data_IF_795185198669
#
_entry.id   IF_795185198669
#
_cell.length_a   1.000
_cell.length_b   1.000
_cell.length_c   1.000
_cell.angle_alpha   90.00
_cell.angle_beta   90.00
_cell.angle_gamma   90.00
#
_symmetry.space_group_name_H-M   'P 1'
#
loop_
_entity.id
_entity.type
_entity.pdbx_description
1 polymer ?
#
# COMPACT_ATOMS: atom_id res chain seq x y z
N UNK A 1 11.81 16.99 6.39
CA UNK A 1 10.90 17.80 6.02
C UNK A 1 11.51 19.02 5.23
N UNK A 2 11.01 19.64 4.42
CA UNK A 2 11.62 20.66 3.56
C UNK A 2 10.06 21.54 3.35
N UNK A 3 10.64 23.03 3.91
CA UNK A 3 9.63 23.83 3.83
C UNK A 3 9.13 24.83 2.51
N UNK A 4 8.09 24.80 1.41
CA UNK A 4 8.52 25.29 0.29
C UNK A 4 6.79 26.47 0.28
N UNK A 5 6.95 27.71 -0.22
CA UNK A 5 6.02 28.29 -0.67
C UNK A 5 6.46 30.14 -0.56
N UNK A 6 5.90 31.05 -0.63
CA UNK A 6 6.54 32.50 -0.63
C UNK A 6 6.76 31.99 1.17
N UNK A 7 7.25 33.86 1.45
CA UNK A 7 7.63 34.14 2.52
C UNK A 7 6.53 34.02 3.74
N UNK A 8 6.69 33.72 4.80
CA UNK A 8 5.36 33.28 5.26
C UNK A 8 4.43 32.35 4.97
N UNK A 9 4.24 32.09 3.94
CA UNK A 9 3.81 30.69 3.72
C UNK A 9 4.27 29.19 3.71
N UNK A 10 4.06 28.17 4.63
CA UNK A 10 4.49 27.11 4.39
C UNK A 10 3.92 25.98 4.33
N UNK A 11 4.58 25.12 3.07
CA UNK A 11 4.09 23.96 2.87
C UNK A 11 4.75 22.89 3.45
N UNK A 12 4.45 21.58 4.15
CA UNK A 12 5.08 20.16 4.45
C UNK A 12 4.51 19.42 3.62
N UNK A 13 5.07 18.50 2.87
CA UNK A 13 5.47 16.97 2.79
C UNK A 13 6.22 16.35 3.62
N UNK A 14 5.13 15.27 4.33
CA UNK A 14 5.63 14.24 5.05
C UNK A 14 5.21 13.23 4.52
N UNK A 15 6.24 11.96 4.48
CA UNK A 15 6.21 10.83 3.53
C UNK A 15 6.40 9.76 4.52
N UNK A 16 5.16 9.04 4.49
CA UNK A 16 5.07 8.01 5.20
C UNK A 16 5.92 6.54 4.81
N UNK A 17 6.25 5.61 5.49
CA UNK A 17 6.89 4.38 5.14
C UNK A 17 5.61 3.26 5.86
N UNK A 18 4.57 3.32 4.72
CA UNK A 18 3.22 1.98 4.91
C UNK A 18 3.99 0.15 5.17
N UNK A 19 5.05 0.02 4.52
CA UNK A 19 6.08 -1.08 4.12
C UNK A 19 6.76 -1.69 5.50
N UNK A 20 7.72 -0.61 5.66
CA UNK A 20 8.61 -1.71 6.73
C UNK A 20 8.22 -1.87 8.38
N UNK A 21 7.62 -0.96 9.08
CA UNK A 21 6.59 -1.27 10.33
C UNK A 21 5.64 -1.46 10.74
N UNK A 22 4.65 -1.98 9.70
CA UNK A 22 3.77 -2.17 9.05
C UNK A 22 3.42 -3.93 9.67
N UNK A 23 2.24 -4.41 10.24
CA UNK A 23 2.13 -5.27 10.81
C UNK A 23 1.69 -6.16 9.28
N UNK A 24 1.40 -7.76 9.77
CA UNK A 24 1.22 -8.30 8.31
C UNK A 24 -0.57 -8.08 8.31
N UNK A 25 -1.02 -8.16 6.84
CA UNK A 25 -2.15 -8.13 6.81
C UNK A 25 -3.20 -9.25 6.58
N UNK A 26 -4.44 -9.11 7.32
CA UNK A 26 -5.23 -10.65 7.54
C UNK A 26 -6.03 -10.59 6.10
N UNK A 27 -5.50 -11.80 5.74
CA UNK A 27 -5.54 -12.53 4.39
C UNK A 27 -6.49 -12.47 4.44
N UNK A 28 -7.91 -12.91 3.32
CA UNK A 28 -9.38 -12.84 2.81
C UNK A 28 -9.49 -14.45 3.40
N UNK A 29 -10.70 -14.71 3.85
CA UNK A 29 -11.10 -16.47 4.42
C UNK A 29 -11.83 -16.33 3.51
N UNK A 30 -12.44 -15.59 2.23
CA UNK A 30 -12.99 -15.79 0.92
C UNK A 30 -12.38 -14.91 -0.46
N UNK A 31 -11.60 -15.59 -1.62
CA UNK A 31 -11.13 -15.30 -2.60
C UNK A 31 -12.59 -14.67 -3.38
N UNK A 32 -12.40 -13.76 -3.75
CA UNK A 32 -13.61 -12.91 -4.69
C UNK A 32 -14.46 -12.27 -4.37
N UNK A 33 -14.86 -12.69 -3.02
CA UNK A 33 -15.98 -12.20 -1.96
C UNK A 33 -16.00 -10.80 -2.39
N UNK A 34 -17.05 -9.99 -2.96
CA UNK A 34 -17.26 -8.50 -2.73
C UNK A 34 -16.55 -7.78 -1.37
N UNK A 35 -15.47 -6.91 -1.51
CA UNK A 35 -14.94 -6.28 -0.62
C UNK A 35 -14.20 -7.01 0.37
N UNK A 36 -13.85 -8.14 -0.07
CA UNK A 36 -13.10 -9.27 0.54
C UNK A 36 -12.14 -9.61 -0.15
N UNK A 37 -11.65 -9.61 -1.68
CA UNK A 37 -10.96 -10.01 -2.16
C UNK A 37 -9.68 -10.28 -2.44
N UNK A 38 -8.70 -10.06 -1.46
CA UNK A 38 -7.45 -10.27 -1.04
C UNK A 38 -7.22 -10.20 1.07
N UNK A 39 -7.45 -9.23 1.29
CA UNK A 39 -7.00 -8.53 2.74
C UNK A 39 -9.00 -8.33 3.11
N UNK A 40 -8.80 -8.73 4.51
CA UNK A 40 -10.02 -8.64 5.16
C UNK A 40 -9.33 -7.52 6.28
N UNK A 41 -10.77 -6.42 7.02
CA UNK A 41 -9.66 -5.94 8.20
C UNK A 41 -9.95 -6.84 9.43
N UNK A 42 -8.98 -6.00 10.55
CA UNK A 42 -8.51 -6.88 11.92
C UNK A 42 -9.59 -7.22 12.80
N UNK A 43 -10.78 -6.50 12.44
CA UNK A 43 -11.76 -6.64 13.83
C UNK A 43 -12.87 -7.24 13.02
N UNK A 44 -12.75 -8.53 11.88
CA UNK A 44 -14.06 -8.85 11.09
C UNK A 44 -13.96 -10.86 11.56
N UNK A 45 -12.68 -10.83 12.21
CA UNK A 45 -12.76 -12.31 12.98
C UNK A 45 -12.51 -12.07 14.44
N UNK A 46 -13.30 -12.81 15.11
CA UNK A 46 -13.70 -13.55 16.28
C UNK A 46 -12.54 -13.27 17.29
N UNK A 47 -12.30 -11.86 17.76
CA UNK A 47 -11.23 -12.13 18.78
C UNK A 47 -11.87 -12.13 20.12
N UNK A 48 -11.82 -13.22 21.23
CA UNK A 48 -12.30 -13.35 22.89
C UNK A 48 -11.95 -11.76 23.34
N UNK A 49 -12.60 -11.25 23.91
CA UNK A 49 -12.50 -9.89 24.80
C UNK A 49 -10.77 -9.82 25.60
N UNK A 50 -10.04 -8.99 25.53
CA UNK A 50 -8.60 -9.21 26.00
C UNK A 50 -8.96 -9.67 27.84
N UNK A 51 -8.16 -10.77 28.06
CA UNK A 51 -8.13 -10.64 29.58
C UNK A 51 -7.49 -9.36 30.24
N UNK A 52 -8.06 -8.95 31.18
CA UNK A 52 -7.36 -7.37 32.05
C UNK A 52 -5.71 -8.27 32.14
N UNK A 53 -4.73 -7.75 32.16
CA UNK A 53 -3.55 -8.05 32.85
C UNK A 53 -3.14 -8.12 33.90
N UNK A 54 -2.55 -9.55 34.38
CA UNK A 54 -2.27 -9.55 35.74
C UNK A 54 -1.25 -8.51 36.07
N UNK A 55 -1.24 -8.21 37.18
CA UNK A 55 -0.28 -7.19 37.84
C UNK A 55 1.01 -8.22 38.18
N UNK A 56 2.32 -7.95 36.93
CA UNK A 56 3.84 -8.59 37.59
C UNK A 56 4.15 -7.83 38.56
N UNK A 57 4.55 -8.04 39.51
CA UNK A 57 5.71 -6.96 40.45
C UNK A 57 7.20 -7.06 39.91
N UNK A 58 7.97 -5.97 39.99
CA UNK A 58 8.96 -5.70 39.07
C UNK A 58 9.95 -6.36 39.72
N UNK A 59 11.07 -6.93 38.69
CA UNK A 59 12.24 -7.49 39.33
C UNK A 59 13.62 -6.18 40.05
N UNK A 60 13.90 -7.48 40.45
CA UNK A 60 15.10 -6.42 41.06
C UNK A 60 16.35 -6.06 39.77
N UNK A 61 16.79 -5.11 40.09
CA UNK A 61 18.07 -4.87 38.89
C UNK A 61 19.40 -5.47 38.78
N UNK A 62 19.82 -5.97 37.49
CA UNK A 62 20.56 -7.18 37.37
C UNK A 62 21.93 -6.90 37.81
N UNK A 63 22.55 -7.71 38.50
CA UNK A 63 24.25 -8.01 38.71
C UNK A 63 25.34 -8.08 37.87
N UNK A 64 26.27 -6.72 37.49
CA UNK A 64 27.30 -6.68 36.33
C UNK A 64 27.84 -7.99 35.85
N UNK A 65 28.23 -7.96 34.62
CA UNK A 65 28.58 -9.19 33.83
C UNK A 65 30.24 -9.60 34.14
N UNK A 66 30.42 -10.85 33.95
CA UNK A 66 32.16 -11.02 33.90
C UNK A 66 32.93 -11.03 32.69
N UNK A 67 34.00 -11.05 32.80
CA UNK A 67 34.66 -10.58 31.61
C UNK A 67 35.29 -11.97 30.16
N UNK A 68 35.51 -11.40 29.22
CA UNK A 68 35.40 -12.29 28.08
C UNK A 68 36.72 -13.04 28.41
N UNK A 69 36.42 -14.81 27.65
CA UNK A 69 37.33 -15.35 27.22
C UNK A 69 38.25 -16.07 25.67
N UNK A 70 39.12 -16.08 25.82
CA UNK A 70 40.10 -15.88 24.56
C UNK A 70 40.03 -16.83 23.53
N UNK A 71 40.50 -16.66 22.55
CA UNK A 71 40.28 -17.35 20.89
C UNK A 71 40.82 -18.51 20.72
N UNK A 72 40.22 -19.92 20.16
CA UNK A 72 40.72 -20.79 19.79
C UNK A 72 40.79 -21.15 18.04
N UNK A 73 41.45 -21.89 17.58
CA UNK A 73 42.16 -21.46 16.44
C UNK A 73 42.07 -22.08 14.67
N UNK A 74 42.19 -21.62 13.85
CA UNK A 74 41.80 -21.63 12.24
C UNK A 74 42.01 -23.51 11.70
N UNK A 75 40.98 -23.80 10.85
CA UNK A 75 41.65 -24.74 9.87
C UNK A 75 41.29 -24.06 8.66
N UNK A 76 42.62 -24.33 7.91
CA UNK A 76 43.25 -24.56 6.59
C UNK A 76 42.21 -24.85 5.67
N UNK A 77 41.96 -24.75 4.31
CA UNK A 77 41.39 -25.35 3.41
C UNK A 77 42.24 -26.27 2.55
N UNK A 78 41.43 -27.37 2.36
CA UNK A 78 41.69 -28.15 1.18
C UNK A 78 41.88 -28.10 -0.10
N UNK A 79 42.63 -28.19 -1.19
CA UNK A 79 42.59 -28.00 -2.30
C UNK A 79 42.97 -28.85 -3.57
N UNK A 80 42.04 -29.31 -3.81
CA UNK A 80 42.03 -30.45 -5.25
C UNK A 80 41.67 -29.71 -6.57
N UNK A 81 41.83 -30.10 -7.71
CA UNK A 81 42.11 -29.58 -8.69
C UNK A 81 40.94 -29.36 -9.95
N UNK A 82 40.98 -29.04 -10.59
CA UNK A 82 40.08 -28.65 -11.78
C UNK A 82 40.73 -29.40 -13.18
N UNK A 83 39.84 -30.26 -13.83
CA UNK A 83 39.95 -30.81 -14.63
C UNK A 83 38.90 -30.10 -15.77
N UNK A 84 39.00 -29.55 -16.70
CA UNK A 84 37.73 -29.34 -18.20
C UNK A 84 38.33 -30.12 -18.94
N UNK A 85 36.88 -31.02 -19.95
CA UNK A 85 37.35 -30.85 -21.41
C UNK A 85 36.53 -30.08 -21.78
N UNK A 86 37.32 -29.37 -23.09
CA UNK A 86 36.77 -28.12 -23.89
C UNK A 86 35.89 -29.38 -24.93
N UNK A 87 34.85 -29.20 -25.11
CA UNK A 87 34.00 -28.58 -26.51
C UNK A 87 33.14 -29.71 -26.84
N UNK A 88 31.79 -28.66 -26.62
CA UNK A 88 30.40 -29.06 -27.30
C UNK A 88 29.68 -27.79 -27.18
N UNK A 89 29.09 -27.61 -28.79
CA UNK A 89 28.21 -26.46 -28.89
C UNK A 89 27.22 -25.99 -28.16
N UNK A 90 26.41 -24.66 -27.75
CA UNK A 90 25.75 -24.78 -26.79
C UNK A 90 24.10 -25.28 -27.82
N UNK A 91 23.47 -26.65 -26.81
CA UNK A 91 22.16 -26.81 -26.56
C UNK A 91 21.65 -25.61 -26.46
N UNK A 92 20.38 -25.56 -26.94
CA UNK A 92 19.70 -24.32 -26.16
C UNK A 92 19.65 -24.68 -24.67
N UNK A 93 20.10 -23.90 -23.84
CA UNK A 93 19.36 -24.56 -22.07
C UNK A 93 18.15 -24.03 -22.25
N UNK A 94 17.49 -25.36 -21.42
CA UNK A 94 16.30 -25.45 -21.63
C UNK A 94 15.73 -24.99 -20.30
N UNK A 95 15.25 -23.58 -20.40
CA UNK A 95 14.93 -22.69 -18.70
C UNK A 95 13.15 -23.47 -18.58
N UNK A 96 12.81 -23.59 -17.77
CA UNK A 96 11.29 -24.29 -17.23
C UNK A 96 10.23 -22.94 -17.55
N UNK A 97 11.10 -21.59 -17.23
CA UNK A 97 10.76 -20.26 -17.48
C UNK A 97 9.87 -20.25 -18.59
N UNK A 98 10.14 -20.74 -19.79
CA UNK A 98 9.43 -20.82 -20.78
C UNK A 98 8.46 -21.57 -21.72
N UNK A 99 7.85 -22.92 -20.68
CA UNK A 99 7.32 -23.91 -20.50
C UNK A 99 5.99 -23.70 -19.46
N UNK A 100 6.06 -23.05 -18.54
CA UNK A 100 5.38 -22.72 -17.56
C UNK A 100 4.21 -21.72 -17.87
N UNK A 101 4.23 -20.90 -18.40
CA UNK A 101 3.51 -19.70 -18.86
C UNK A 101 2.07 -20.02 -19.81
N UNK A 102 1.92 -21.79 -19.98
CA UNK A 102 0.33 -21.49 -20.31
C UNK A 102 -1.13 -21.13 -19.72
N UNK A 103 -0.94 -19.79 -20.18
CA UNK A 103 -2.10 -18.67 -20.26
C UNK A 103 -3.56 -19.69 -20.37
N UNK A 104 -3.99 -19.81 -19.49
CA UNK A 104 -5.28 -20.02 -19.45
C UNK A 104 -6.25 -19.34 -18.25
N UNK A 105 -6.47 -17.72 -18.91
CA UNK A 105 -7.33 -17.22 -17.44
C UNK A 105 -8.76 -17.59 -17.31
N UNK A 106 -8.81 -18.74 -18.06
CA UNK A 106 -10.25 -19.07 -17.49
C UNK A 106 -10.37 -20.14 -15.80
N UNK A 107 -8.90 -20.66 -15.60
CA UNK A 107 -8.82 -21.37 -14.29
C UNK A 107 -8.85 -20.59 -13.09
N UNK A 108 -9.72 -19.37 -13.21
CA UNK A 108 -9.19 -18.57 -11.93
C UNK A 108 -10.68 -18.92 -10.60
N UNK A 109 -11.73 -19.65 -11.35
CA UNK A 109 -13.14 -20.26 -10.93
C UNK A 109 -12.69 -21.27 -9.90
N UNK A 110 -11.38 -21.82 -9.92
CA UNK A 110 -10.88 -23.00 -9.05
C UNK A 110 -9.54 -23.07 -9.16
N UNK A 111 -9.04 -23.19 -7.94
CA UNK A 111 -7.14 -22.35 -8.08
C UNK A 111 -6.04 -23.92 -7.96
N UNK A 112 -6.03 -23.82 -9.68
CA UNK A 112 -5.66 -25.37 -10.19
C UNK A 112 -3.99 -24.64 -10.02
N UNK A 113 -3.47 -24.47 -9.43
CA UNK A 113 -1.87 -24.22 -9.71
C UNK A 113 -1.31 -25.35 -10.19
N UNK A 114 -0.64 -24.74 -12.00
CA UNK A 114 -0.22 -26.07 -12.37
C UNK A 114 1.17 -25.45 -12.52
N UNK A 115 2.11 -25.70 -11.83
CA UNK A 115 3.61 -26.21 -11.95
C UNK A 115 4.12 -27.02 -12.57
N UNK A 116 4.83 -27.59 -14.13
CA UNK A 116 4.80 -28.54 -14.64
C UNK A 116 5.54 -29.67 -13.68
N UNK A 117 4.72 -30.85 -13.45
CA UNK A 117 5.89 -31.87 -12.67
C UNK A 117 7.41 -32.06 -13.11
N UNK A 118 7.95 -31.72 -14.67
CA UNK A 118 9.56 -31.47 -14.44
C UNK A 118 9.92 -30.67 -13.70
N UNK A 119 9.36 -29.27 -13.41
CA UNK A 119 9.72 -28.15 -13.06
C UNK A 119 9.68 -28.18 -11.41
N UNK A 120 8.96 -29.06 -10.68
CA UNK A 120 8.64 -28.81 -9.18
C UNK A 120 10.21 -29.37 -8.43
N UNK A 121 11.15 -30.45 -9.00
CA UNK A 121 12.05 -30.96 -8.62
C UNK A 121 13.15 -30.13 -8.37
N UNK A 122 13.06 -28.87 -9.54
CA UNK A 122 13.92 -27.79 -9.61
C UNK A 122 13.54 -26.41 -8.95
N UNK A 123 12.77 -26.35 -8.06
CA UNK A 123 12.19 -24.98 -7.66
C UNK A 123 12.13 -23.98 -8.83
N UNK A 124 11.83 -24.21 -10.17
CA UNK A 124 11.65 -23.12 -10.97
C UNK A 124 10.43 -23.18 -11.62
N UNK A 125 9.38 -22.57 -11.04
CA UNK A 125 8.14 -22.17 -11.19
C UNK A 125 7.87 -21.11 -11.54
N UNK A 126 6.46 -20.41 -11.92
CA UNK A 126 6.40 -19.31 -12.26
C UNK A 126 7.13 -18.37 -11.73
N UNK A 127 7.19 -16.70 -11.73
CA UNK A 127 7.43 -15.82 -10.66
C UNK A 127 6.99 -15.66 -9.49
N UNK A 128 5.45 -16.06 -9.33
CA UNK A 128 4.41 -15.81 -8.34
C UNK A 128 4.09 -17.06 -7.54
N UNK A 129 4.54 -18.18 -8.34
CA UNK A 129 3.91 -19.27 -8.12
C UNK A 129 3.75 -19.72 -6.15
N UNK A 130 5.33 -19.44 -5.67
CA UNK A 130 5.48 -19.31 -4.21
C UNK A 130 4.39 -18.54 -3.28
N UNK A 131 3.90 -17.15 -4.04
CA UNK A 131 2.68 -16.37 -3.40
C UNK A 131 1.37 -17.13 -3.46
N UNK A 132 1.29 -17.79 -4.24
CA UNK A 132 0.16 -18.13 -5.10
C UNK A 132 -0.37 -19.62 -5.13
N UNK A 133 0.71 -20.50 -4.31
CA UNK A 133 0.78 -21.90 -4.39
C UNK A 133 1.26 -22.86 -3.29
N UNK A 134 2.22 -22.20 -2.76
CA UNK A 134 2.78 -22.35 -1.77
C UNK A 134 1.98 -22.34 -0.34
N UNK A 135 1.67 -23.23 0.32
CA UNK A 135 0.96 -22.87 1.51
C UNK A 135 2.28 -22.69 2.14
N UNK A 136 2.25 -21.31 3.30
CA UNK A 136 3.28 -21.76 4.50
C UNK A 136 1.78 -22.36 5.60
N UNK A 137 2.27 -23.05 6.61
CA UNK A 137 1.14 -23.57 7.28
C UNK A 137 0.32 -22.08 7.70
N UNK A 138 -0.89 -23.03 7.44
CA UNK A 138 -2.05 -21.89 7.39
C UNK A 138 -1.96 -20.35 7.04
N UNK A 139 -3.32 -19.48 7.18
CA UNK A 139 -2.89 -17.82 6.78
C UNK A 139 -1.72 -17.72 8.00
N UNK A 140 -1.19 -16.48 8.16
CA UNK A 140 -0.74 -15.90 9.05
C UNK A 140 -2.02 -15.23 9.80
N UNK A 141 -2.62 -16.52 11.04
CA UNK A 141 -3.77 -15.40 11.66
C UNK A 141 -3.16 -14.46 12.26
N UNK A 142 -4.03 -13.82 13.34
CA UNK A 142 -3.81 -13.02 14.10
C UNK A 142 -2.41 -13.34 15.29
N UNK A 143 -1.79 -14.51 15.31
CA UNK A 143 -0.51 -14.87 15.90
C UNK A 143 0.29 -14.70 15.43
N UNK A 144 0.52 -13.75 14.50
CA UNK A 144 2.07 -13.49 14.22
C UNK A 144 1.82 -12.06 15.19
N UNK A 145 1.20 -12.00 15.53
CA UNK A 145 1.39 -10.78 16.74
C UNK A 145 1.35 -11.26 17.93
N UNK A 146 2.31 -10.81 18.60
CA UNK A 146 2.57 -11.18 19.78
C UNK A 146 1.35 -11.28 20.95
N UNK A 147 0.55 -12.04 21.54
CA UNK A 147 -0.61 -12.05 22.14
C UNK A 147 -0.81 -10.60 22.99
N UNK A 148 -2.08 -9.77 22.58
CA UNK A 148 -1.93 -8.23 23.33
C UNK A 148 -1.55 -7.20 22.05
N UNK A 149 -0.96 -7.70 21.30
CA UNK A 149 -0.72 -6.49 20.57
C UNK A 149 -1.48 -6.24 19.43
N UNK A 150 -1.94 -4.94 18.94
CA UNK A 150 -2.66 -4.47 18.15
C UNK A 150 -1.61 -4.20 16.76
N UNK A 151 -2.74 -4.35 15.65
CA UNK A 151 -2.28 -4.47 14.11
C UNK A 151 -1.14 -2.69 14.30
N UNK A 152 -0.39 -2.69 13.40
CA UNK A 152 -0.10 -1.48 13.50
C UNK A 152 -0.18 -1.22 11.83
N UNK A 153 0.14 0.53 11.42
CA UNK A 153 0.30 0.40 10.12
C UNK A 153 1.88 1.31 9.76
N UNK A 154 2.12 2.05 10.96
CA UNK A 154 3.79 2.96 10.84
C UNK A 154 4.23 2.83 11.89
N UNK A 155 3.59 1.57 12.88
CA UNK A 155 4.76 1.41 14.47
C UNK A 155 5.10 2.70 15.09
N UNK A 156 5.50 2.44 16.06
CA UNK A 156 5.38 3.29 17.20
C UNK A 156 6.38 4.53 17.18
N UNK A 157 7.39 4.16 16.64
CA UNK A 157 8.43 4.95 16.15
C UNK A 157 7.91 6.18 15.47
N UNK A 158 7.70 5.66 14.22
CA UNK A 158 7.28 6.47 13.07
C UNK A 158 6.08 7.15 13.39
N UNK A 159 4.85 6.68 14.23
CA UNK A 159 4.25 7.25 15.22
C UNK A 159 4.28 8.81 15.63
N UNK A 160 5.49 8.35 16.59
CA UNK A 160 5.89 9.38 17.26
C UNK A 160 6.54 10.58 16.46
N UNK A 161 7.19 9.70 15.42
CA UNK A 161 7.83 11.28 14.66
C UNK A 161 6.96 11.80 13.86
N UNK A 162 5.86 11.23 13.57
CA UNK A 162 4.84 11.99 12.76
C UNK A 162 4.04 12.85 13.33
N UNK A 163 3.75 12.86 15.11
CA UNK A 163 3.19 13.61 15.97
C UNK A 163 3.93 14.34 16.25
N UNK A 164 5.79 14.31 16.00
CA UNK A 164 7.00 15.65 16.43
C UNK A 164 6.66 16.65 15.01
N UNK A 165 6.13 16.19 13.50
CA UNK A 165 6.09 16.96 12.74
C UNK A 165 4.82 17.43 12.17
N UNK A 166 4.08 16.58 13.11
CA UNK A 166 2.65 17.58 12.62
C UNK A 166 2.57 18.87 13.54
N UNK A 167 3.15 18.92 14.61
CA UNK A 167 3.29 20.30 15.63
C UNK A 167 4.17 20.88 14.72
N UNK A 168 4.96 20.75 13.73
CA UNK A 168 5.92 22.01 13.13
C UNK A 168 5.18 22.80 12.62
N UNK A 169 5.03 24.56 12.54
CA UNK A 169 4.14 25.34 11.75
C UNK A 169 4.09 25.35 10.15
N UNK A 170 2.57 24.60 9.57
CA UNK A 170 2.50 24.84 8.48
C UNK A 170 1.07 25.37 7.92
N UNK A 171 0.95 25.60 6.88
CA UNK A 171 -0.17 26.32 6.39
C UNK A 171 -0.96 24.83 5.69
N UNK A 172 -0.35 24.11 5.09
CA UNK A 172 -0.79 23.31 4.30
C UNK A 172 0.24 21.91 4.26
N UNK A 173 -0.08 20.69 4.28
CA UNK A 173 0.58 19.41 4.87
C UNK A 173 -0.05 18.70 4.00
N UNK A 174 1.06 18.01 3.18
CA UNK A 174 0.67 16.64 2.41
C UNK A 174 1.45 15.32 2.73
N UNK A 175 0.47 14.64 3.39
CA UNK A 175 0.90 13.30 4.03
C UNK A 175 0.68 12.23 2.79
N UNK A 176 1.69 11.38 2.20
CA UNK A 176 1.73 10.85 1.58
C UNK A 176 1.71 9.34 1.96
N UNK A 177 1.18 8.74 1.98
CA UNK A 177 1.01 7.54 1.91
C UNK A 177 1.30 6.27 1.16
N UNK A 178 2.35 5.51 0.43
CA UNK A 178 2.33 4.02 -0.63
C UNK A 178 0.40 3.81 -1.14
N UNK A 179 -0.07 3.70 0.20
CA UNK A 179 -1.70 2.75 -0.11
C UNK A 179 -2.80 4.04 0.26
N UNK A 180 -3.67 3.36 -0.03
CA UNK A 180 -4.88 4.43 0.44
C UNK A 180 -5.52 4.72 1.83
N UNK A 181 -5.57 5.44 2.59
CA UNK A 181 -5.65 5.98 3.77
C UNK A 181 -7.54 5.85 4.37
N UNK A 182 -7.96 6.36 3.12
CA UNK A 182 -9.59 6.68 3.68
C UNK A 182 -10.40 5.49 2.84
N UNK A 183 -9.92 5.56 1.46
CA UNK A 183 -10.70 3.79 0.91
C UNK A 183 -10.87 3.03 1.83
N UNK A 184 -12.21 2.27 1.98
CA UNK A 184 -13.20 1.48 2.71
C UNK A 184 -13.19 0.12 2.31
N UNK A 185 -14.26 -0.04 0.72
CA UNK A 185 -14.46 -0.97 0.28
C UNK A 185 -13.77 -1.84 -0.23
N UNK A 186 -12.59 -1.66 -1.20
CA UNK A 186 -12.14 -2.20 -1.96
C UNK A 186 -11.24 -3.23 -1.53
N UNK A 187 -10.81 -4.65 -1.66
CA UNK A 187 -10.61 -5.78 -0.86
C UNK A 187 -9.04 -6.08 -1.12
N UNK A 188 -8.18 -4.87 -1.51
CA UNK A 188 -6.67 -4.57 -1.80
C UNK A 188 -6.15 -4.05 -0.33
N UNK A 189 -5.09 -3.38 -0.58
CA UNK A 189 -4.03 -3.13 0.58
C UNK A 189 -4.15 -1.74 0.84
N UNK A 190 -4.98 -1.53 2.28
CA UNK A 190 -5.23 0.11 2.53
C UNK A 190 -5.38 -0.01 4.37
N UNK A 191 -5.34 1.07 4.52
CA UNK A 191 -4.89 1.51 5.95
C UNK A 191 -6.45 1.00 6.56
N UNK A 192 -7.64 1.15 6.02
CA UNK A 192 -9.02 0.18 6.77
C UNK A 192 -8.43 -1.15 6.83
N UNK A 193 -7.84 -1.66 6.10
CA UNK A 193 -7.22 -3.27 6.87
C UNK A 193 -6.91 -3.27 8.36
N UNK A 194 -6.30 -2.18 9.00
CA UNK A 194 -6.32 -1.85 10.22
C UNK A 194 -6.82 -0.17 11.09
N UNK A 195 -8.21 -0.84 11.13
CA UNK A 195 -9.14 0.75 10.98
C UNK A 195 -9.03 1.37 12.49
N UNK A 196 -8.15 1.13 13.46
CA UNK A 196 -7.69 2.13 14.21
C UNK A 196 -6.62 3.02 14.11
N UNK A 197 -5.96 2.31 12.87
CA UNK A 197 -4.94 3.19 12.33
C UNK A 197 -5.45 4.43 11.77
N UNK A 198 -5.93 4.43 10.91
CA UNK A 198 -6.84 5.37 10.16
C UNK A 198 -7.55 6.49 11.83
N UNK A 199 -8.23 6.01 12.36
CA UNK A 199 -8.56 6.52 13.76
C UNK A 199 -7.51 7.14 14.49
N UNK A 200 -6.11 6.80 14.79
CA UNK A 200 -5.21 7.33 15.20
C UNK A 200 -4.42 8.41 14.04
N UNK A 201 -4.39 8.26 13.31
CA UNK A 201 -4.41 9.38 12.40
C UNK A 201 -5.02 10.39 12.82
N UNK A 202 -6.66 10.50 13.03
CA UNK A 202 -7.23 11.42 12.41
C UNK A 202 -7.37 11.95 14.27
N UNK A 203 -7.01 11.48 15.51
CA UNK A 203 -6.92 11.43 16.77
C UNK A 203 -5.64 12.63 16.52
N UNK A 204 -4.74 12.19 16.07
CA UNK A 204 -3.42 12.42 16.13
C UNK A 204 -3.32 14.04 15.43
N UNK A 205 -3.87 14.24 14.41
CA UNK A 205 -3.94 15.57 13.94
C UNK A 205 -4.74 16.58 15.14
N UNK A 206 -6.04 15.69 15.57
CA UNK A 206 -6.72 16.50 16.25
C UNK A 206 -5.89 17.38 17.63
N UNK A 207 -5.20 16.45 18.33
CA UNK A 207 -4.21 16.40 19.49
C UNK A 207 -2.96 17.32 19.19
N UNK A 208 -2.48 17.31 17.64
CA UNK A 208 -1.39 18.09 17.64
C UNK A 208 -1.96 19.88 17.24
N UNK A 209 -2.87 19.55 17.13
CA UNK A 209 -4.00 20.98 16.53
C UNK A 209 -3.34 21.43 15.27
N UNK A 210 -2.95 20.28 13.83
CA UNK A 210 -2.50 20.35 12.88
C UNK A 210 -3.83 20.80 11.87
N UNK A 211 -3.43 21.57 10.58
CA UNK A 211 -4.04 22.24 9.66
C UNK A 211 -3.57 21.71 8.73
N UNK A 212 -4.25 22.17 7.63
CA UNK A 212 -4.27 22.12 6.26
C UNK A 212 -3.73 20.91 5.67
N UNK A 213 -3.92 19.43 6.61
CA UNK A 213 -4.02 17.92 6.45
C UNK A 213 -4.26 17.68 4.93
N UNK A 214 -3.96 17.45 4.00
CA UNK A 214 -4.46 16.37 2.73
C UNK A 214 -3.94 15.20 2.37
N UNK A 215 -4.52 14.20 2.13
CA UNK A 215 -3.65 12.77 1.71
C UNK A 215 -3.31 12.54 0.49
N UNK A 216 -2.14 12.10 0.14
CA UNK A 216 -2.17 12.03 -1.92
C UNK A 216 -1.40 10.41 -1.29
N UNK A 217 -2.07 9.55 -2.27
CA UNK A 217 -1.48 7.97 -2.25
C UNK A 217 -1.64 7.19 -3.55
N UNK A 218 -0.94 6.17 -3.75
CA UNK A 218 -1.02 5.50 -4.67
C UNK A 218 -1.07 3.62 -5.14
N UNK A 219 -0.54 3.22 -5.43
CA UNK A 219 -0.64 1.06 -5.39
C UNK A 219 -1.81 0.41 -5.99
N UNK A 220 -3.33 1.48 -6.38
CA UNK A 220 -4.36 1.00 -6.70
C UNK A 220 -4.18 0.23 -8.57
N UNK A 221 -3.21 0.96 -9.15
CA UNK A 221 -3.44 1.19 -10.40
C UNK A 221 -4.88 1.86 -11.44
N UNK A 222 -5.82 3.11 -10.05
CA UNK A 222 -6.73 3.52 -10.61
C UNK A 222 -6.36 5.00 -10.35
N UNK A 223 -7.07 5.93 -10.17
CA UNK A 223 -7.08 6.98 -9.82
C UNK A 223 -8.27 7.65 -9.04
N UNK A 224 -8.25 8.05 -7.74
CA UNK A 224 -9.70 8.53 -6.90
C UNK A 224 -9.55 9.43 -6.03
N UNK A 225 -10.69 10.22 -5.92
CA UNK A 225 -10.72 11.02 -4.83
C UNK A 225 -11.74 10.68 -3.71
N UNK A 226 -11.63 10.76 -2.73
CA UNK A 226 -12.05 10.02 -1.51
C UNK A 226 -11.83 11.32 -0.17
N UNK A 227 -13.17 11.83 0.63
CA UNK A 227 -13.22 12.38 1.69
C UNK A 227 -13.56 11.74 2.52
N UNK A 228 -13.38 11.97 3.86
CA UNK A 228 -14.16 11.43 4.83
C UNK A 228 -14.43 12.78 5.97
N UNK A 229 -15.71 12.59 5.95
CA UNK A 229 -16.54 13.91 6.71
C UNK A 229 -16.27 13.75 8.32
N UNK A 230 -16.12 14.73 8.72
CA UNK A 230 -15.61 15.57 9.78
C UNK A 230 -16.84 14.56 11.03
N UNK A 231 -18.21 14.91 10.62
CA UNK A 231 -18.93 13.37 11.56
C UNK A 231 -19.43 12.36 11.15
N UNK A 232 -18.20 11.35 10.63
CA UNK A 232 -17.88 10.49 10.03
C UNK A 232 -17.82 9.69 11.77
N UNK A 233 -18.01 8.54 11.80
CA UNK A 233 -17.49 7.55 12.93
C UNK A 233 -15.87 7.46 13.49
N UNK A 234 -15.29 7.73 12.34
CA UNK A 234 -13.72 7.67 12.33
C UNK A 234 -13.33 9.29 11.73
N UNK A 235 -14.50 10.20 12.08
CA UNK A 235 -13.91 11.60 11.27
C UNK A 235 -13.36 12.28 12.01
N UNK A 236 -12.43 13.28 11.53
CA UNK A 236 -11.57 14.04 12.50
C UNK A 236 -11.95 15.61 12.88
N UNK A 237 -10.93 16.66 12.79
CA UNK A 237 -11.68 17.82 13.80
C UNK A 237 -12.06 18.45 12.05
N UNK A 238 -11.52 18.05 11.03
CA UNK A 238 -12.26 18.83 9.79
C UNK A 238 -12.95 17.43 8.59
N UNK A 239 -13.11 17.50 7.53
CA UNK A 239 -13.11 16.87 6.53
C UNK A 239 -11.84 16.29 5.97
N UNK A 240 -11.07 15.46 5.73
CA UNK A 240 -9.67 15.09 5.29
C UNK A 240 -10.36 14.52 3.88
N UNK A 241 -9.20 14.93 3.24
CA UNK A 241 -9.29 14.41 1.33
C UNK A 241 -7.53 14.03 1.11
N UNK A 242 -8.49 12.64 0.58
CA UNK A 242 -7.20 11.98 -0.37
C UNK A 242 -7.15 11.93 -1.91
N UNK A 243 -6.43 12.31 -2.39
CA UNK A 243 -6.25 11.87 -3.99
C UNK A 243 -4.88 10.64 -4.00
N UNK A 244 -5.57 9.56 -4.70
CA UNK A 244 -4.99 8.34 -5.61
C UNK A 244 -4.43 8.60 -6.39
N UNK A 245 -3.46 8.51 -7.25
CA UNK A 245 -3.22 8.77 -7.91
C UNK A 245 -2.03 7.55 -8.83
N UNK A 246 -2.67 6.31 -9.47
CA UNK A 246 -1.63 5.38 -9.39
C UNK A 246 -1.53 5.12 -10.91
N UNK A 247 -2.17 5.04 -11.83
CA UNK A 247 -1.85 4.68 -13.03
C UNK A 247 -0.91 5.13 -13.99
N UNK A 248 0.03 5.23 -13.45
CA UNK A 248 1.03 6.52 -14.68
C UNK A 248 0.84 5.84 -15.98
N UNK A 249 1.43 4.54 -16.31
CA UNK A 249 1.56 3.92 -17.24
C UNK A 249 0.52 2.13 -17.42
N UNK A 250 -0.30 1.87 -16.27
CA UNK A 250 -0.90 0.61 -16.44
C UNK A 250 -2.31 1.21 -15.41
N UNK A 251 -3.68 1.07 -16.06
CA UNK A 251 -4.86 0.87 -15.45
C UNK A 251 -4.86 -0.10 -15.37
N UNK A 252 -6.04 -0.66 -13.76
CA UNK A 252 -6.77 -1.52 -13.97
C UNK A 252 -8.27 -1.18 -14.77
N UNK A 253 -9.14 -2.51 -15.48
CA UNK A 253 -10.28 -1.93 -16.29
C UNK A 253 -11.37 -2.32 -15.27
N UNK A 254 -12.29 -1.63 -15.66
CA UNK A 254 -13.58 -1.52 -14.34
C UNK A 254 -14.18 -2.95 -15.21
N UNK A 255 -14.46 -3.38 -13.40
CA UNK A 255 -15.20 -4.90 -14.29
C UNK A 255 -16.51 -4.86 -15.21
N UNK A 256 -16.50 -6.20 -15.59
CA UNK A 256 -17.68 -5.98 -16.78
C UNK A 256 -19.29 -6.27 -16.49
N UNK A 257 -19.23 -6.52 -14.85
CA UNK A 257 -20.30 -6.31 -14.17
C UNK A 257 -20.57 -6.16 -13.02
N UNK A 258 -21.53 -5.87 -12.09
CA UNK A 258 -21.21 -5.03 -10.60
C UNK A 258 -21.08 -3.78 -10.66
N UNK A 259 -20.88 -3.54 -9.16
CA UNK A 259 -20.58 -2.54 -9.16
C UNK A 259 -19.21 -2.29 -8.94
N UNK A 260 -18.59 -0.82 -9.24
CA UNK A 260 -16.88 -0.68 -9.58
C UNK A 260 -16.44 0.00 -8.21
N UNK A 261 -16.13 -0.93 -6.84
CA UNK A 261 -15.88 -0.97 -5.74
C UNK A 261 -16.12 0.11 -5.37
N UNK A 262 -17.60 0.11 -5.85
CA UNK A 262 -18.79 1.23 -4.28
C UNK A 262 -17.68 1.44 -3.00
N UNK A 263 -17.66 2.84 -2.70
CA UNK A 263 -17.08 3.47 -1.46
C UNK A 263 -18.13 4.72 -1.27
N UNK A 264 -18.57 4.77 0.21
CA UNK A 264 -19.12 6.10 0.81
C UNK A 264 -17.96 7.23 0.87
N UNK A 265 -16.82 6.98 0.96
CA UNK A 265 -15.89 7.81 1.30
C UNK A 265 -15.59 8.63 -0.51
N UNK A 266 -15.85 7.69 -1.54
CA UNK A 266 -14.99 8.33 -3.00
C UNK A 266 -16.48 9.34 -3.54
N UNK A 267 -15.90 10.30 -3.70
CA UNK A 267 -16.53 11.42 -4.55
C UNK A 267 -16.75 11.38 -5.80
N UNK A 268 -16.03 10.83 -6.43
CA UNK A 268 -16.01 10.84 -7.91
C UNK A 268 -16.08 9.53 -8.40
N UNK A 269 -16.54 8.52 -9.28
CA UNK A 269 -16.18 7.47 -9.84
C UNK A 269 -14.50 7.07 -9.98
N UNK A 270 -14.27 5.93 -10.03
CA UNK A 270 -13.18 5.24 -9.96
C UNK A 270 -12.06 6.10 -11.78
N UNK A 271 -11.16 6.19 -11.61
CA UNK A 271 -10.34 7.00 -12.72
C UNK A 271 -9.91 5.59 -13.23
N UNK A 272 -10.34 4.71 -14.64
CA UNK A 272 -9.23 3.56 -15.50
C UNK A 272 -8.64 4.05 -16.20
N UNK A 273 -8.00 5.47 -16.40
CA UNK A 273 -7.44 6.41 -17.47
C UNK A 273 -6.00 6.23 -16.36
N UNK A 274 -4.90 6.13 -17.42
CA UNK A 274 -3.35 6.42 -17.03
C UNK A 274 -3.37 7.83 -16.79
N UNK A 275 -2.72 8.26 -15.48
CA UNK A 275 -3.03 9.21 -15.06
C UNK A 275 -1.83 9.50 -13.84
N UNK A 276 -1.32 10.69 -13.72
CA UNK A 276 -0.39 11.09 -12.47
C UNK A 276 -1.13 12.61 -11.54
N UNK A 277 -1.04 12.30 -10.40
CA UNK A 277 -1.63 13.60 -9.56
C UNK A 277 -0.66 15.29 -9.58
N UNK A 278 -1.79 16.21 -9.59
CA UNK A 278 -1.10 17.30 -9.60
C UNK A 278 -1.23 17.73 -8.29
N UNK A 279 -1.09 19.04 -8.01
CA UNK A 279 -1.48 19.80 -6.63
C UNK A 279 -0.82 21.41 -7.22
N UNK A 280 -1.90 22.11 -7.52
CA UNK A 280 -1.81 23.63 -7.28
C UNK A 280 -2.56 24.19 -6.17
N UNK A 281 -1.91 25.11 -5.76
CA UNK A 281 -1.85 26.23 -4.71
C UNK A 281 -1.77 27.81 -5.36
N UNK A 282 -2.82 28.20 -4.72
CA UNK A 282 -3.29 29.62 -4.78
C UNK A 282 -3.77 30.05 -3.74
N UNK A 283 -2.06 31.05 -3.18
CA UNK A 283 -1.71 31.37 -2.06
C UNK A 283 -3.19 32.87 -1.83
N UNK A 284 -3.51 33.72 -2.78
CA UNK A 284 -3.76 34.87 -2.87
C UNK A 284 -5.27 34.87 -2.66
N UNK A 285 -6.22 33.97 -3.26
CA UNK A 285 -7.48 33.16 -2.74
C UNK A 285 -7.43 31.58 -1.89
N UNK A 286 -6.29 31.77 -1.17
CA UNK A 286 -5.88 30.24 -0.33
C UNK A 286 -6.80 29.26 -0.68
N UNK A 287 -6.66 28.70 -1.91
CA UNK A 287 -7.23 27.49 -2.35
C UNK A 287 -5.84 26.61 -2.75
N UNK A 288 -6.26 25.09 -2.47
CA UNK A 288 -5.41 24.17 -3.19
C UNK A 288 -6.54 23.25 -3.62
N UNK A 289 -5.72 22.77 -4.98
CA UNK A 289 -6.34 22.09 -6.19
C UNK A 289 -5.67 20.58 -6.04
N UNK A 290 -6.36 19.66 -6.13
CA UNK A 290 -5.63 18.45 -6.05
C UNK A 290 -6.53 17.72 -7.53
N UNK A 291 -5.69 17.31 -8.55
CA UNK A 291 -6.28 17.00 -9.86
C UNK A 291 -5.60 15.88 -10.33
N UNK A 292 -6.46 14.70 -10.60
CA UNK A 292 -5.56 13.49 -11.39
C UNK A 292 -5.94 13.86 -13.25
N UNK A 293 -4.71 13.93 -13.92
CA UNK A 293 -4.37 14.31 -15.05
C UNK A 293 -4.19 13.43 -15.70
N UNK A 294 -4.50 13.37 -17.21
CA UNK A 294 -4.64 12.20 -17.73
C UNK A 294 -2.85 12.21 -18.56
N UNK A 295 -2.24 10.74 -18.10
CA UNK A 295 -0.84 10.73 -18.35
C UNK A 295 -0.63 10.50 -19.89
N UNK A 296 -1.34 10.06 -20.55
CA UNK A 296 -1.09 9.27 -22.04
C UNK A 296 -2.65 9.13 -22.71
N UNK A 297 -3.02 8.76 -23.99
CA UNK A 297 -3.66 8.49 -24.72
C UNK A 297 -3.95 7.03 -24.71
N UNK A 298 -3.46 5.99 -23.33
CA UNK A 298 -3.63 4.91 -23.63
C UNK A 298 -4.34 4.38 -22.18
N UNK A 299 -5.02 3.16 -22.26
CA UNK A 299 -5.57 3.24 -21.01
C UNK A 299 -7.12 2.83 -20.83
N UNK A 300 -7.97 3.80 -21.78
CA UNK A 300 -9.42 3.93 -22.30
C UNK A 300 -10.06 2.61 -23.00
N UNK A 301 -9.28 1.34 -23.30
CA UNK A 301 -10.04 0.71 -23.85
C UNK A 301 -10.79 -0.62 -23.51
N UNK A 302 -11.74 -0.59 -24.25
CA UNK A 302 -13.26 -1.67 -23.60
C UNK A 302 -12.92 -3.01 -23.91
N UNK A 303 -11.86 -3.25 -24.87
CA UNK A 303 -11.39 -4.56 -25.04
C UNK A 303 -10.03 -5.28 -24.97
N UNK A 304 -9.44 -6.59 -25.04
CA UNK A 304 -8.54 -7.01 -24.12
C UNK A 304 -7.33 -7.58 -25.59
N UNK A 305 -7.38 -6.43 -26.13
CA UNK A 305 -6.73 -6.02 -27.36
C UNK A 305 -5.19 -5.99 -26.63
N UNK A 306 -3.59 -6.51 -27.39
CA UNK A 306 -2.62 -6.01 -27.37
C UNK A 306 -2.39 -4.46 -26.69
N UNK A 307 -1.94 -3.86 -25.55
CA UNK A 307 -1.29 -2.41 -25.32
C UNK A 307 -0.70 -1.81 -26.62
N UNK A 308 -0.03 -2.23 -27.64
CA UNK A 308 0.00 -1.28 -28.67
C UNK A 308 -0.77 -1.06 -30.13
N UNK A 309 -2.01 -1.72 -29.72
CA UNK A 309 -3.22 -1.19 -30.84
C UNK A 309 -3.81 -0.12 -30.22
N UNK A 310 -3.68 0.13 -28.77
CA UNK A 310 -5.36 0.71 -27.85
C UNK A 310 -4.71 2.11 -27.92
N UNK A 311 -3.21 2.41 -28.09
CA UNK A 311 -2.41 4.18 -28.08
C UNK A 311 -2.62 4.50 -29.52
N UNK A 312 -2.76 4.38 -30.92
CA UNK A 312 -3.61 4.35 -32.01
C UNK A 312 -4.35 5.25 -32.23
N UNK A 313 -5.84 5.69 -30.85
CA UNK A 313 -6.22 6.59 -30.89
C UNK A 313 -6.31 7.98 -31.28
N UNK A 314 -6.50 8.35 -32.43
CA UNK A 314 -5.45 10.57 -32.80
C UNK A 314 -5.97 11.52 -31.85
N UNK A 315 -6.67 10.94 -30.71
CA UNK A 315 -7.19 11.99 -30.00
C UNK A 315 -6.02 12.51 -28.63
N UNK A 316 -4.87 13.45 -28.92
CA UNK A 316 -3.80 13.51 -27.40
C UNK A 316 -4.93 13.99 -26.67
N UNK A 317 -4.70 13.54 -25.64
CA UNK A 317 -5.70 13.52 -24.21
C UNK A 317 -4.62 13.72 -23.04
N UNK A 318 -3.36 13.96 -22.94
CA UNK A 318 -2.43 14.13 -22.29
C UNK A 318 -2.58 15.05 -21.96
N UNK A 319 -2.61 15.54 -20.26
CA UNK A 319 -2.66 16.82 -19.65
C UNK A 319 -4.03 17.16 -19.33
N UNK A 320 -4.91 16.47 -19.60
CA UNK A 320 -6.31 16.67 -20.00
C UNK A 320 -6.79 16.24 -17.85
N UNK A 321 -7.27 17.19 -17.54
CA UNK A 321 -7.75 16.95 -16.16
C UNK A 321 -8.96 16.15 -16.12
N UNK A 322 -8.81 15.08 -15.70
CA UNK A 322 -9.70 13.85 -15.50
C UNK A 322 -10.83 14.24 -13.91
N UNK A 323 -10.31 14.27 -13.36
CA UNK A 323 -10.99 15.12 -12.54
C UNK A 323 -10.13 15.99 -11.04
N UNK A 324 -11.16 16.58 -10.65
CA UNK A 324 -10.51 17.38 -9.73
C UNK A 324 -10.92 18.05 -8.48
N UNK A 325 -10.56 18.36 -7.23
CA UNK A 325 -10.99 19.05 -6.32
C UNK A 325 -10.19 20.46 -5.88
N UNK A 326 -11.05 21.18 -5.62
CA UNK A 326 -10.37 22.68 -5.22
C UNK A 326 -11.38 22.50 -3.96
N UNK A 327 -10.10 22.82 -2.41
CA UNK A 327 -10.23 23.17 -1.38
C UNK A 327 -9.94 24.46 -0.76
N UNK A 328 -10.78 25.09 0.18
CA UNK A 328 -10.40 26.36 0.61
C UNK A 328 -9.25 25.94 1.91
N UNK A 329 -8.17 26.26 1.72
CA UNK A 329 -7.36 26.10 2.69
C UNK A 329 -7.95 26.15 4.46
N UNK A 330 -8.57 27.17 4.32
CA UNK A 330 -8.70 27.66 5.91
C UNK A 330 -10.10 26.84 6.12
N UNK A 331 -10.56 26.23 5.28
CA UNK A 331 -11.62 24.97 5.84
C UNK A 331 -11.20 23.75 6.39
N UNK A 332 -9.81 23.57 6.33
CA UNK A 332 -8.53 22.25 6.76
C UNK A 332 -8.43 22.69 8.28
N UNK A 333 -9.26 22.99 9.03
CA UNK A 333 -8.94 23.27 9.94
C UNK A 333 -9.81 23.34 10.95
N UNK A 334 -9.29 22.69 12.39
CA UNK A 334 -10.61 22.90 13.40
C UNK A 334 -11.48 23.86 13.56
N UNK A 335 -12.52 23.93 13.79
CA UNK A 335 -13.09 25.21 14.28
C UNK A 335 -12.90 25.43 15.70
#
# INVERSE_FOLDING_TARGET
>A
ASAHGPPGKRVQLILLDTRWFRSPFLRTDCWGCPGRERYVPYNQTSAPPPTPPTPVPWPPSPARPPPPMAPSPSKQPSSHPASHPAGAAPHPVWRCAALGCSNNAAAYADASCSCDARCRPRGDCCEDYAEACERPEGPPTGSDLHAGELPTMLGEEQWRWLGDRLREPADLRFIVSTIQVLADNHGWEKWRNMPDEVRRLQRLISETGASGVVLLSGDRHVGAVYRLAKQAADGGPYDLFEVTASSLTHSIRPRKSGPDESDENRLFPLVHENNFGTVGIDWTSRQVTLSLVSADDCGVAESRGAWPGECAAHNDTAGRVIQSVTLPIDQLRAE
#
